data_IF_173203128497
#
_entry.id   IF_173203128497
#
_cell.length_a   1.000
_cell.length_b   1.000
_cell.length_c   1.000
_cell.angle_alpha   90.00
_cell.angle_beta   90.00
_cell.angle_gamma   90.00
#
_symmetry.space_group_name_H-M   'P 1'
#
loop_
_entity.id
_entity.type
_entity.pdbx_description
1 polymer ?
#
# COMPACT_ATOMS: atom_id res chain seq x y z
N UNK A 1 -29.85 11.40 -34.79
CA UNK A 1 -30.42 11.37 -33.50
C UNK A 1 -29.21 12.09 -32.18
N UNK A 2 -29.41 13.27 -32.09
CA UNK A 2 -27.91 13.52 -31.00
C UNK A 2 -29.03 13.44 -29.73
N UNK A 3 -28.20 12.52 -28.79
CA UNK A 3 -28.85 12.18 -27.22
C UNK A 3 -28.35 13.04 -26.75
N UNK A 4 -29.13 13.75 -25.83
CA UNK A 4 -28.67 14.95 -24.55
C UNK A 4 -27.97 14.18 -23.85
N UNK A 5 -26.64 14.69 -23.84
CA UNK A 5 -25.77 14.09 -23.15
C UNK A 5 -26.25 14.77 -21.09
N UNK A 6 -26.63 13.30 -20.78
CA UNK A 6 -27.44 13.74 -19.49
C UNK A 6 -26.13 14.11 -18.32
N UNK A 7 -25.69 15.40 -18.09
CA UNK A 7 -24.94 16.31 -17.34
C UNK A 7 -25.15 16.00 -15.75
N UNK A 8 -26.31 15.51 -15.95
CA UNK A 8 -26.42 15.09 -13.97
C UNK A 8 -25.62 13.49 -14.07
N UNK A 9 -26.01 12.27 -14.61
CA UNK A 9 -25.07 11.14 -14.76
C UNK A 9 -23.40 11.46 -14.83
N UNK A 10 -23.23 12.53 -15.94
CA UNK A 10 -21.48 12.65 -15.77
C UNK A 10 -21.30 13.23 -14.76
N UNK A 11 -21.92 14.13 -13.39
CA UNK A 11 -21.84 14.11 -12.86
C UNK A 11 -21.24 13.59 -11.11
N UNK A 12 -22.21 13.11 -11.23
CA UNK A 12 -22.69 11.77 -10.37
C UNK A 12 -21.52 10.63 -10.51
N UNK A 13 -21.38 10.36 -11.59
CA UNK A 13 -19.70 9.42 -12.23
C UNK A 13 -18.69 10.50 -11.51
N UNK A 14 -18.10 11.15 -11.68
CA UNK A 14 -16.94 11.93 -11.67
C UNK A 14 -16.90 12.05 -10.21
N UNK A 15 -18.18 12.53 -9.88
CA UNK A 15 -17.94 12.69 -8.20
C UNK A 15 -17.71 11.35 -7.24
N UNK A 16 -18.19 9.99 -7.87
CA UNK A 16 -17.82 8.68 -7.61
C UNK A 16 -16.27 8.57 -7.63
N UNK A 17 -15.95 8.85 -8.82
CA UNK A 17 -14.55 8.29 -9.10
C UNK A 17 -14.07 9.18 -8.41
N UNK A 18 -13.72 10.47 -7.75
CA UNK A 18 -12.64 11.41 -7.04
C UNK A 18 -13.27 10.82 -5.37
N UNK A 19 -14.30 10.05 -5.54
CA UNK A 19 -14.23 9.46 -3.96
C UNK A 19 -13.62 8.25 -3.77
N UNK A 20 -13.46 7.72 -4.87
CA UNK A 20 -12.49 6.49 -5.00
C UNK A 20 -11.46 6.87 -5.09
N UNK A 21 -10.85 7.92 -5.32
CA UNK A 21 -9.28 8.20 -5.21
C UNK A 21 -9.00 8.93 -3.87
N UNK A 22 -10.19 9.59 -3.20
CA UNK A 22 -9.72 10.08 -1.97
C UNK A 22 -9.91 9.02 -0.89
N UNK A 23 -10.32 7.71 -1.08
CA UNK A 23 -10.72 6.52 0.42
C UNK A 23 -9.11 6.12 -0.49
N UNK A 24 -8.30 5.71 -1.55
CA UNK A 24 -7.38 5.32 -2.22
C UNK A 24 -6.05 5.80 -1.45
N UNK A 25 -6.66 7.07 -1.13
CA UNK A 25 -5.39 8.15 -0.63
C UNK A 25 -5.48 7.80 0.77
N UNK A 26 -6.37 7.64 1.72
CA UNK A 26 -6.70 7.45 3.12
C UNK A 26 -6.03 6.04 3.18
N UNK A 27 -6.40 4.96 2.34
CA UNK A 27 -6.05 3.78 2.41
C UNK A 27 -4.50 3.77 2.69
N UNK A 28 -4.13 4.57 1.25
CA UNK A 28 -2.51 4.75 1.34
C UNK A 28 -1.36 5.29 2.54
N UNK A 29 -2.18 6.03 2.87
CA UNK A 29 -1.59 7.31 4.09
C UNK A 29 -1.86 6.22 5.70
N UNK A 30 -2.70 5.35 5.90
CA UNK A 30 -2.80 4.25 6.72
C UNK A 30 -1.78 3.45 6.64
N UNK A 31 -1.92 2.88 5.56
CA UNK A 31 -0.57 1.62 4.98
C UNK A 31 0.51 2.00 5.11
N UNK A 32 1.17 3.45 4.60
CA UNK A 32 2.28 4.29 4.98
C UNK A 32 2.98 4.21 6.38
N UNK A 33 1.75 5.01 7.42
CA UNK A 33 1.50 4.81 8.42
C UNK A 33 2.07 3.43 9.34
N UNK A 34 1.70 2.04 8.81
CA UNK A 34 1.71 1.51 9.22
C UNK A 34 3.13 0.84 9.06
N UNK A 35 3.06 0.63 7.74
CA UNK A 35 4.41 0.29 7.34
C UNK A 35 5.71 1.20 8.22
N UNK A 36 5.93 2.23 8.40
CA UNK A 36 6.58 2.67 9.19
C UNK A 36 6.73 2.38 10.83
N UNK A 37 5.03 2.38 11.26
CA UNK A 37 5.75 1.73 12.45
C UNK A 37 6.09 0.40 12.52
N UNK A 38 5.67 -0.99 11.68
CA UNK A 38 6.65 -2.13 11.36
C UNK A 38 7.73 -1.82 11.60
N UNK A 39 8.51 -1.21 10.21
CA UNK A 39 10.13 -0.77 10.52
C UNK A 39 10.79 -0.58 11.39
N UNK A 40 10.13 0.50 12.30
CA UNK A 40 10.82 1.16 13.46
C UNK A 40 10.42 -0.05 14.76
N UNK A 41 9.50 -1.32 14.29
CA UNK A 41 10.08 -2.47 15.73
C UNK A 41 10.62 -2.60 14.98
N UNK A 42 10.87 -3.47 14.03
CA UNK A 42 11.78 -4.35 13.14
C UNK A 42 13.41 -3.52 14.13
N UNK A 43 13.52 -2.42 13.52
CA UNK A 43 15.24 -2.08 13.97
C UNK A 43 15.39 -2.06 15.04
N UNK A 44 14.15 -1.43 16.28
CA UNK A 44 14.20 -1.84 17.40
C UNK A 44 14.45 -3.20 17.84
N UNK A 45 13.71 -3.97 17.52
CA UNK A 45 13.86 -5.25 17.83
C UNK A 45 15.47 -6.07 17.42
N UNK A 46 15.95 -5.86 16.38
CA UNK A 46 17.14 -6.48 15.95
C UNK A 46 18.52 -5.21 16.19
N UNK A 47 18.48 -4.28 16.86
CA UNK A 47 19.49 -3.88 17.61
C UNK A 47 19.38 -4.04 19.20
N UNK A 48 18.04 -4.74 19.61
CA UNK A 48 18.23 -5.69 21.08
C UNK A 48 19.40 -7.00 20.68
N UNK A 49 19.01 -7.37 20.19
CA UNK A 49 19.14 -8.65 19.37
C UNK A 49 20.75 -8.95 18.60
N UNK A 50 21.16 -7.59 18.68
CA UNK A 50 22.34 -6.84 18.16
C UNK A 50 23.64 -6.89 19.50
N UNK A 51 22.92 -6.66 20.48
CA UNK A 51 23.37 -6.52 21.90
C UNK A 51 24.25 -8.05 22.48
N UNK A 52 23.77 -9.01 22.29
CA UNK A 52 24.01 -10.09 22.50
C UNK A 52 25.01 -11.24 21.94
N UNK A 53 25.84 -10.49 20.43
CA UNK A 53 26.43 -10.78 19.45
C UNK A 53 28.07 -10.56 20.41
N UNK A 54 29.04 -11.58 20.36
CA UNK A 54 30.03 -12.12 21.11
C UNK A 54 31.06 -12.26 19.77
N UNK A 55 30.90 -12.63 18.96
CA UNK A 55 31.86 -13.35 17.96
C UNK A 55 31.58 -12.83 16.15
N UNK A 56 32.79 -12.43 16.00
CA UNK A 56 32.46 -12.15 14.27
C UNK A 56 31.50 -12.75 13.51
N UNK A 57 31.67 -14.12 13.44
CA UNK A 57 30.83 -14.83 12.89
C UNK A 57 29.33 -15.16 13.74
N UNK A 58 28.60 -14.68 14.40
CA UNK A 58 27.64 -14.57 15.21
C UNK A 58 27.17 -12.55 14.66
N UNK A 59 28.03 -11.97 14.67
CA UNK A 59 27.58 -10.72 12.74
C UNK A 59 27.12 -10.79 12.40
N UNK A 60 28.16 -12.03 11.22
CA UNK A 60 27.86 -12.02 10.14
C UNK A 60 26.51 -12.88 9.95
N UNK A 61 26.29 -13.66 10.80
CA UNK A 61 24.96 -14.92 10.49
C UNK A 61 23.70 -13.69 10.87
N UNK A 62 23.74 -12.80 11.83
CA UNK A 62 22.84 -11.81 12.41
C UNK A 62 22.20 -11.20 11.10
N UNK A 63 23.54 -10.33 10.26
CA UNK A 63 23.42 -9.48 9.43
C UNK A 63 22.72 -10.06 8.01
N UNK A 64 23.21 -11.46 7.57
CA UNK A 64 22.33 -11.90 6.83
C UNK A 64 20.58 -12.26 6.73
N UNK A 65 20.68 -12.60 8.17
CA UNK A 65 19.31 -13.03 8.72
C UNK A 65 18.49 -11.71 8.58
N UNK A 66 18.96 -10.76 9.44
CA UNK A 66 18.23 -9.14 9.31
C UNK A 66 17.82 -8.87 8.53
N UNK A 67 18.45 -8.77 7.17
CA UNK A 67 18.44 -8.03 6.13
C UNK A 67 17.71 -9.30 5.19
N UNK A 68 17.80 -10.42 5.26
CA UNK A 68 16.63 -11.26 4.59
C UNK A 68 15.18 -10.88 5.32
N UNK A 69 15.10 -10.18 6.44
CA UNK A 69 13.85 -10.56 7.49
C UNK A 69 13.25 -8.85 6.83
N UNK A 70 14.48 -8.31 7.01
CA UNK A 70 13.86 -6.75 6.16
C UNK A 70 13.34 -6.32 4.90
N UNK A 71 14.02 -7.37 4.06
CA UNK A 71 13.35 -7.26 2.71
C UNK A 71 12.30 -7.76 1.99
N UNK A 72 11.79 -9.07 3.34
CA UNK A 72 10.50 -9.82 2.90
C UNK A 72 9.29 -8.79 3.99
N UNK A 73 10.04 -8.23 4.80
CA UNK A 73 9.11 -6.92 5.49
C UNK A 73 8.34 -5.83 4.51
N UNK A 74 10.14 -5.50 3.69
CA UNK A 74 9.61 -4.54 2.81
C UNK A 74 8.53 -5.00 1.33
N UNK A 75 9.02 -6.21 0.91
CA UNK A 75 8.61 -6.50 -0.15
C UNK A 75 6.87 -6.78 0.21
N UNK A 76 6.26 -7.62 1.37
CA UNK A 76 5.07 -7.23 1.83
C UNK A 76 4.02 -5.44 1.58
N UNK A 77 5.25 -4.57 2.20
CA UNK A 77 4.82 -3.68 2.55
C UNK A 77 4.63 -3.02 0.58
N UNK A 78 5.26 -3.24 -0.04
CA UNK A 78 4.88 -3.41 -1.35
C UNK A 78 3.97 -3.73 -2.01
N UNK A 79 3.66 -4.94 -1.74
CA UNK A 79 2.61 -5.99 -1.94
C UNK A 79 1.07 -5.21 -1.66
N UNK A 80 0.78 -4.91 -0.11
CA UNK A 80 -0.26 -3.91 0.26
C UNK A 80 -0.45 -2.93 -0.52
N UNK A 81 0.78 -2.21 -1.01
CA UNK A 81 0.77 -0.42 -1.72
C UNK A 81 -0.26 -1.61 -2.97
N UNK A 82 0.36 -2.11 -3.67
CA UNK A 82 0.06 -3.05 -4.72
C UNK A 82 -1.57 -3.79 -4.96
N UNK A 83 -2.26 -4.13 -4.09
CA UNK A 83 -3.57 -4.43 -3.49
C UNK A 83 -4.47 -3.11 -3.61
N UNK A 84 -3.91 -2.18 -2.91
CA UNK A 84 -4.54 -0.63 -2.12
C UNK A 84 -4.83 -0.29 -4.35
N UNK A 85 -4.56 -0.25 -4.55
CA UNK A 85 -4.26 0.43 -6.11
C UNK A 85 -4.86 -0.77 -6.80
N UNK A 86 -4.61 -2.13 -7.15
CA UNK A 86 -5.63 -2.49 -7.53
C UNK A 86 -7.26 -2.67 -7.42
N UNK A 87 -7.22 -2.75 -6.74
CA UNK A 87 -8.70 -2.95 -5.69
C UNK A 87 -9.17 -1.09 -6.10
N UNK A 88 -8.73 -0.25 -6.32
CA UNK A 88 -9.10 0.99 -6.82
C UNK A 88 -9.25 1.29 -8.34
N UNK A 89 -8.30 0.36 -8.80
CA UNK A 89 -8.40 0.17 -10.64
C UNK A 89 -9.92 -0.43 -10.60
N UNK A 90 -9.74 -1.15 -9.97
CA UNK A 90 -10.79 -2.24 -10.46
C UNK A 90 -12.13 -1.66 -9.93
N UNK A 91 -12.62 -1.20 -8.55
CA UNK A 91 -13.76 0.20 -8.30
C UNK A 91 -13.71 1.31 -9.75
N UNK A 92 -13.01 1.76 -10.08
CA UNK A 92 -13.40 3.07 -10.83
C UNK A 92 -13.19 2.28 -12.22
N UNK A 93 -12.71 1.24 -12.62
CA UNK A 93 -13.36 0.76 -13.91
C UNK A 93 -14.46 0.46 -13.74
N UNK A 94 -15.37 -0.35 -12.83
CA UNK A 94 -16.27 -0.35 -12.89
C UNK A 94 -17.12 0.34 -12.58
N UNK A 95 -17.60 1.59 -12.01
CA UNK A 95 -18.16 2.59 -12.37
C UNK A 95 -17.54 3.77 -13.45
N UNK A 96 -16.60 3.50 -14.38
CA UNK A 96 -16.69 3.86 -15.93
C UNK A 96 -17.71 3.06 -16.95
N UNK A 97 -17.76 1.19 -16.72
CA UNK A 97 -18.75 0.97 -17.45
C UNK A 97 -20.01 0.78 -17.36
N UNK A 98 -20.01 1.67 -15.72
CA UNK A 98 -21.84 1.85 -15.24
C UNK A 98 -22.32 3.33 -16.39
N UNK A 99 -21.40 4.42 -16.61
CA UNK A 99 -21.66 5.33 -17.36
C UNK A 99 -22.01 4.84 -18.88
N UNK A 100 -20.54 4.22 -19.16
CA UNK A 100 -20.94 3.60 -20.99
C UNK A 100 -21.98 2.67 -21.26
N UNK A 101 -22.97 2.38 -20.02
CA UNK A 101 -24.46 1.76 -20.17
C UNK A 101 -25.34 2.23 -20.50
#
# INVERSE_FOLDING_TARGET
>A
MTNPVDFQKSFDALQSLMNLQAAAITKSIEQQKKSGEQLTSFFKTEAEKAKELKTPEELIKFNMEANKALFELLKGQGEAFTSIANETREAAMTELQSIAK
#
